data_IF_203069777678
#
_entry.id   IF_203069777678
#
_cell.length_a   1.000
_cell.length_b   1.000
_cell.length_c   1.000
_cell.angle_alpha   90.00
_cell.angle_beta   90.00
_cell.angle_gamma   90.00
#
_symmetry.space_group_name_H-M   'P 1'
#
loop_
_entity.id
_entity.type
_entity.pdbx_description
1 polymer ?
#
# COMPACT_ATOMS: atom_id res chain seq x y z
N UNK A 1 8.64 -24.31 -44.29
CA UNK A 1 9.05 -23.75 -43.43
C UNK A 1 7.63 -22.90 -42.65
N UNK A 2 6.55 -23.70 -42.37
CA UNK A 2 5.19 -23.03 -42.13
C UNK A 2 4.92 -24.11 -40.82
N UNK A 3 5.33 -25.02 -39.94
CA UNK A 3 4.86 -26.08 -39.24
C UNK A 3 5.48 -25.86 -37.99
N UNK A 4 6.64 -25.37 -38.13
CA UNK A 4 7.53 -25.25 -36.52
C UNK A 4 7.13 -24.18 -36.27
N UNK A 5 6.19 -23.12 -36.03
CA UNK A 5 5.62 -21.82 -35.48
C UNK A 5 4.38 -22.54 -34.62
N UNK A 6 3.49 -23.21 -35.23
CA UNK A 6 2.20 -23.29 -34.79
C UNK A 6 2.45 -23.91 -33.16
N UNK A 7 3.65 -24.88 -32.90
CA UNK A 7 3.68 -25.63 -31.99
C UNK A 7 4.22 -24.95 -30.72
N UNK A 8 4.71 -24.08 -31.15
CA UNK A 8 5.71 -22.99 -30.57
C UNK A 8 4.41 -21.71 -29.55
N UNK A 9 3.79 -21.74 -30.03
CA UNK A 9 2.37 -21.15 -29.01
C UNK A 9 1.46 -21.72 -28.48
N UNK A 10 1.42 -23.16 -28.86
CA UNK A 10 0.90 -24.11 -27.72
C UNK A 10 1.12 -24.41 -26.87
N UNK A 11 2.74 -24.31 -26.42
CA UNK A 11 3.46 -24.60 -25.44
C UNK A 11 3.37 -23.14 -24.32
N UNK A 12 2.88 -22.16 -24.59
CA UNK A 12 3.13 -20.79 -23.62
C UNK A 12 1.75 -21.21 -23.12
N UNK A 13 0.65 -21.53 -23.64
CA UNK A 13 -0.77 -21.79 -22.99
C UNK A 13 -0.66 -23.09 -22.16
N UNK A 14 0.10 -23.64 -22.17
CA UNK A 14 0.05 -25.29 -21.42
C UNK A 14 0.82 -24.61 -20.21
N UNK A 15 1.23 -23.48 -19.49
CA UNK A 15 2.02 -23.50 -18.66
C UNK A 15 1.13 -22.47 -18.10
N UNK A 16 -0.14 -22.03 -18.65
CA UNK A 16 -1.27 -21.21 -17.79
C UNK A 16 -1.72 -22.04 -17.39
N UNK A 17 -2.21 -22.92 -17.31
CA UNK A 17 -3.20 -24.16 -16.56
C UNK A 17 -2.85 -25.32 -16.07
N UNK A 18 -1.81 -25.68 -16.13
CA UNK A 18 -1.35 -27.00 -14.55
C UNK A 18 -1.25 -26.36 -13.29
N UNK A 19 -1.75 -26.64 -12.03
CA UNK A 19 -1.89 -26.81 -10.97
C UNK A 19 -0.27 -27.98 -10.71
N UNK A 20 0.65 -27.48 -10.27
CA UNK A 20 1.42 -28.28 -9.84
C UNK A 20 1.68 -28.45 -8.82
N UNK A 21 0.75 -29.38 -8.03
CA UNK A 21 0.76 -30.17 -7.06
C UNK A 21 1.85 -31.31 -6.94
N UNK A 22 2.69 -30.78 -6.33
CA UNK A 22 3.79 -31.69 -5.51
C UNK A 22 3.14 -32.13 -4.04
N UNK A 23 2.72 -33.57 -4.16
CA UNK A 23 2.57 -34.41 -3.07
C UNK A 23 3.71 -34.87 -2.24
N UNK A 24 4.46 -34.35 -1.51
CA UNK A 24 5.43 -35.54 -1.20
C UNK A 24 5.01 -35.13 0.73
N UNK A 25 4.85 -36.22 1.04
CA UNK A 25 5.19 -36.94 2.71
C UNK A 25 5.65 -37.86 2.48
N UNK A 26 6.72 -38.70 3.74
CA UNK A 26 6.53 -38.29 4.61
C UNK A 26 7.40 -38.32 6.08
N UNK A 27 7.61 -38.36 7.20
CA UNK A 27 8.30 -38.67 7.94
C UNK A 27 9.10 -37.04 8.61
N UNK A 28 8.69 -37.13 10.28
CA UNK A 28 9.08 -36.36 11.52
C UNK A 28 10.40 -36.75 11.50
N UNK A 29 11.27 -35.94 12.17
CA UNK A 29 12.04 -35.77 13.40
C UNK A 29 11.16 -35.20 14.86
N UNK A 30 11.11 -35.02 15.93
CA UNK A 30 10.39 -34.20 16.75
C UNK A 30 11.88 -33.98 17.13
N UNK A 31 11.61 -32.25 17.02
CA UNK A 31 12.15 -31.58 17.63
C UNK A 31 11.36 -30.63 18.37
N UNK A 32 11.58 -30.62 19.80
CA UNK A 32 11.10 -29.96 20.29
C UNK A 32 10.55 -28.12 20.66
N UNK A 33 9.94 -27.84 19.98
CA UNK A 33 9.85 -26.10 19.52
C UNK A 33 9.52 -25.18 20.78
N UNK A 34 10.25 -24.15 20.72
CA UNK A 34 10.03 -23.31 22.36
C UNK A 34 8.99 -22.65 22.16
N UNK A 35 8.13 -22.59 22.34
CA UNK A 35 6.83 -21.74 22.88
C UNK A 35 6.88 -20.74 22.74
N UNK A 36 6.27 -19.83 21.36
CA UNK A 36 6.09 -18.05 21.54
C UNK A 36 6.13 -17.97 20.17
N UNK A 37 6.37 -18.24 19.62
CA UNK A 37 6.96 -17.98 18.05
C UNK A 37 5.65 -18.43 17.25
N UNK A 38 5.10 -19.80 17.24
CA UNK A 38 4.37 -20.33 16.26
C UNK A 38 2.63 -19.80 16.51
N UNK A 39 2.33 -19.25 17.57
CA UNK A 39 1.13 -18.75 17.43
C UNK A 39 0.70 -17.62 16.71
N UNK A 40 1.47 -16.27 17.12
CA UNK A 40 1.33 -14.99 16.24
C UNK A 40 1.59 -15.89 14.34
N UNK A 41 2.31 -16.55 14.05
CA UNK A 41 2.39 -17.28 12.81
C UNK A 41 1.31 -17.54 12.01
N UNK A 42 0.81 -18.71 12.53
CA UNK A 42 -0.37 -19.29 12.64
C UNK A 42 -1.48 -18.63 12.42
N UNK A 43 -1.65 -17.39 13.13
CA UNK A 43 -2.85 -16.86 13.34
C UNK A 43 -3.01 -15.29 11.85
N UNK A 44 -1.79 -15.09 11.91
CA UNK A 44 -1.50 -14.56 10.62
C UNK A 44 -1.74 -15.04 9.16
N UNK A 45 -1.44 -16.93 9.20
CA UNK A 45 -1.12 -17.59 7.47
C UNK A 45 -2.80 -17.66 7.38
N UNK A 46 -3.37 -17.75 8.72
CA UNK A 46 -5.36 -18.36 8.65
C UNK A 46 -5.71 -16.70 8.42
N UNK A 47 -5.37 -15.49 8.43
CA UNK A 47 -6.14 -14.38 8.18
C UNK A 47 -6.02 -14.18 6.48
N UNK A 48 -4.77 -14.11 6.00
CA UNK A 48 -4.42 -14.58 4.58
C UNK A 48 -5.22 -15.32 3.46
N UNK A 49 -5.06 -16.98 4.38
CA UNK A 49 -5.78 -17.16 3.91
C UNK A 49 -7.66 -17.15 3.64
N UNK A 50 -8.09 -16.68 5.13
CA UNK A 50 -9.35 -16.46 5.08
C UNK A 50 -9.62 -15.38 3.70
N UNK A 51 -8.85 -14.26 3.77
CA UNK A 51 -8.86 -13.13 3.27
C UNK A 51 -8.99 -13.61 1.14
N UNK A 52 -8.02 -14.47 1.34
CA UNK A 52 -7.91 -15.15 -0.30
C UNK A 52 -9.18 -15.84 -0.87
N UNK A 53 -10.06 -16.89 0.23
CA UNK A 53 -10.92 -17.58 0.09
C UNK A 53 -12.60 -16.29 -0.01
N UNK A 54 -12.42 -15.23 0.88
CA UNK A 54 -13.33 -14.48 1.12
C UNK A 54 -13.54 -13.83 -0.40
N UNK A 55 -12.18 -13.01 -0.94
CA UNK A 55 -12.27 -12.59 -2.68
C UNK A 55 -12.58 -13.49 -3.63
N UNK A 56 -12.10 -14.74 -3.16
CA UNK A 56 -12.89 -16.09 -4.57
C UNK A 56 -13.99 -15.88 -4.68
N UNK A 57 -15.19 -16.00 -3.03
CA UNK A 57 -16.47 -16.47 -3.35
C UNK A 57 -17.01 -15.10 -3.47
N UNK A 58 -16.26 -14.10 -3.11
CA UNK A 58 -16.91 -12.51 -3.46
C UNK A 58 -16.79 -12.09 -5.17
N UNK A 59 -15.86 -12.12 -5.83
CA UNK A 59 -14.92 -11.27 -6.78
C UNK A 59 -14.80 -12.72 -8.09
N UNK A 60 -15.00 -13.63 -7.95
CA UNK A 60 -14.80 -14.90 -8.42
C UNK A 60 -13.23 -15.38 -9.00
N UNK A 61 -12.80 -16.42 -9.78
CA UNK A 61 -11.39 -16.34 -9.81
C UNK A 61 -10.60 -15.36 -10.37
N UNK A 62 -11.33 -14.51 -11.00
CA UNK A 62 -10.46 -13.60 -11.67
C UNK A 62 -10.27 -12.03 -10.66
N UNK A 63 -10.84 -12.47 -9.67
CA UNK A 63 -10.61 -11.05 -8.74
C UNK A 63 -9.24 -10.33 -7.98
N UNK A 64 -8.13 -10.74 -8.56
CA UNK A 64 -6.85 -10.20 -8.89
C UNK A 64 -6.93 -9.93 -9.55
N UNK A 65 -7.98 -9.05 -10.62
CA UNK A 65 -8.00 -8.18 -11.52
C UNK A 65 -8.83 -6.54 -11.36
N UNK A 66 -9.67 -7.15 -10.44
CA UNK A 66 -11.27 -6.35 -9.61
C UNK A 66 -11.06 -5.63 -8.77
N UNK A 67 -10.09 -6.46 -7.61
CA UNK A 67 -9.88 -6.04 -6.61
C UNK A 67 -8.14 -5.56 -6.09
N UNK A 68 -8.53 -4.26 -5.41
CA UNK A 68 -7.09 -2.86 -5.21
C UNK A 68 -6.82 -3.97 -3.99
N UNK A 69 -5.44 -4.20 -3.56
CA UNK A 69 -5.03 -4.54 -1.97
C UNK A 69 -3.59 -3.46 -1.81
N UNK A 70 -4.74 -2.81 -0.86
CA UNK A 70 -3.48 -1.60 0.32
C UNK A 70 -3.11 -2.29 1.24
N UNK A 71 -1.90 -1.32 1.39
CA UNK A 71 -1.32 -2.30 2.42
C UNK A 71 -1.18 -1.28 3.54
N UNK A 72 -1.56 -1.22 4.95
CA UNK A 72 -1.66 0.12 6.04
C UNK A 72 -0.80 0.04 6.74
N UNK A 73 0.24 1.12 6.47
CA UNK A 73 1.05 0.96 7.91
C UNK A 73 1.27 2.11 8.88
N UNK A 74 1.80 2.16 9.74
CA UNK A 74 2.25 3.27 11.41
C UNK A 74 1.71 2.59 12.57
N UNK A 75 2.13 3.21 12.81
CA UNK A 75 1.73 3.29 14.69
C UNK A 75 -0.02 3.22 14.60
N UNK A 76 0.01 2.16 15.54
CA UNK A 76 -1.76 1.67 15.83
C UNK A 76 -2.72 2.55 15.92
N UNK A 77 -2.50 3.90 16.66
CA UNK A 77 -3.45 4.98 16.61
C UNK A 77 -3.51 5.46 15.32
N UNK A 78 -2.59 5.70 14.81
CA UNK A 78 -2.80 6.53 13.45
C UNK A 78 -3.50 5.26 12.18
N UNK A 79 -3.33 4.51 12.43
CA UNK A 79 -4.07 3.08 11.44
C UNK A 79 -5.68 3.40 11.92
N UNK A 80 -5.65 3.28 13.17
CA UNK A 80 -7.20 3.51 14.18
C UNK A 80 -8.04 4.62 13.54
N UNK A 81 -7.11 5.61 13.36
CA UNK A 81 -7.41 7.06 13.16
C UNK A 81 -7.61 6.97 11.65
N UNK A 82 -7.43 6.34 10.65
CA UNK A 82 -7.36 6.22 9.19
C UNK A 82 -8.25 4.76 8.84
N UNK A 83 -8.39 3.93 9.57
CA UNK A 83 -8.93 2.90 9.31
C UNK A 83 -9.49 2.17 10.18
N UNK A 84 -10.32 2.81 11.23
CA UNK A 84 -11.12 2.20 12.16
C UNK A 84 -11.62 1.00 12.64
N UNK A 85 -10.93 0.00 13.00
CA UNK A 85 -11.10 -1.74 13.17
C UNK A 85 -9.86 -2.46 12.65
N UNK A 86 -9.54 -1.81 11.74
CA UNK A 86 -7.85 -2.54 10.91
C UNK A 86 -7.26 -3.57 11.32
N UNK A 87 -6.71 -2.89 12.58
CA UNK A 87 -5.65 -3.87 13.61
C UNK A 87 -6.79 -5.05 14.06
N UNK A 88 -7.72 -4.59 14.60
CA UNK A 88 -8.40 -6.23 15.67
C UNK A 88 -8.62 -6.96 13.95
N UNK A 89 -9.47 -7.07 12.86
CA UNK A 89 -9.36 -7.46 12.00
C UNK A 89 -9.07 -7.96 10.82
N UNK A 90 -7.57 -7.35 11.19
CA UNK A 90 -6.46 -7.57 9.80
C UNK A 90 -6.79 -6.70 8.65
N UNK A 91 -8.11 -7.06 8.05
CA UNK A 91 -7.88 -6.39 6.92
C UNK A 91 -9.64 -5.94 6.54
N UNK A 92 -9.92 -5.52 5.99
CA UNK A 92 -11.12 -4.63 5.93
C UNK A 92 -11.90 -4.26 3.96
N UNK A 93 -12.46 -4.69 3.24
CA UNK A 93 -13.03 -4.88 2.17
C UNK A 93 -14.46 -3.83 2.10
N UNK A 94 -14.10 -3.01 0.67
CA UNK A 94 -15.27 -1.67 0.24
C UNK A 94 -14.79 -1.57 -0.80
N UNK A 95 -15.39 -1.11 -1.44
CA UNK A 95 -16.06 -0.83 -3.00
C UNK A 95 -14.84 -1.47 -3.93
N UNK A 96 -14.65 -2.74 -4.00
CA UNK A 96 -13.09 -3.44 -4.48
C UNK A 96 -12.17 -3.03 -4.09
N UNK A 97 -12.01 -2.75 -2.76
CA UNK A 97 -10.84 -2.41 -2.63
C UNK A 97 -10.55 -3.05 -1.25
N UNK A 98 -9.18 -3.91 -0.79
CA UNK A 98 -9.05 -4.64 0.63
C UNK A 98 -8.18 -3.51 1.38
N UNK A 99 -8.24 -3.38 2.33
CA UNK A 99 -7.70 -2.56 3.44
C UNK A 99 -6.63 -3.41 4.05
N UNK A 100 -5.46 -3.81 3.94
CA UNK A 100 -4.62 -4.64 5.14
C UNK A 100 -3.40 -4.27 6.44
N UNK A 101 -4.06 -4.63 7.59
CA UNK A 101 -3.06 -4.72 8.50
C UNK A 101 -1.58 -4.81 7.87
N UNK A 102 -0.75 -3.52 8.08
CA UNK A 102 0.49 -3.76 7.64
C UNK A 102 1.75 -3.40 9.12
N UNK A 103 0.79 -3.15 10.13
CA UNK A 103 2.13 -2.38 11.23
C UNK A 103 2.92 -1.55 11.10
N UNK A 104 3.56 -1.24 12.33
CA UNK A 104 4.60 -0.17 13.01
C UNK A 104 6.05 -0.22 11.62
N UNK A 105 6.37 0.39 10.73
CA UNK A 105 7.79 0.81 10.35
C UNK A 105 8.27 0.73 11.37
N UNK A 106 8.20 1.41 13.00
CA UNK A 106 9.32 1.54 13.61
C UNK A 106 10.01 0.30 13.78
N UNK A 107 9.41 -0.92 13.65
CA UNK A 107 9.86 -2.23 14.34
C UNK A 107 10.26 -2.95 12.76
N UNK A 108 11.01 -4.36 12.85
CA UNK A 108 11.91 -5.00 11.66
C UNK A 108 10.50 -5.66 10.68
N UNK A 109 10.01 -5.42 9.53
CA UNK A 109 8.93 -5.77 8.77
C UNK A 109 8.86 -7.94 8.98
N UNK A 110 7.63 -7.96 9.26
CA UNK A 110 7.41 -9.30 9.43
C UNK A 110 7.65 -9.89 7.95
N UNK A 111 8.92 -10.54 7.66
CA UNK A 111 9.16 -11.17 6.27
C UNK A 111 8.16 -12.02 6.22
N UNK A 112 7.74 -12.55 6.89
CA UNK A 112 6.90 -14.44 6.97
C UNK A 112 5.34 -13.67 6.03
N UNK A 113 4.89 -12.78 6.76
CA UNK A 113 3.65 -12.17 6.22
C UNK A 113 3.58 -11.42 4.99
N UNK A 114 4.87 -10.73 4.65
CA UNK A 114 5.36 -10.07 3.50
C UNK A 114 5.39 -11.23 2.17
N UNK A 115 5.99 -12.79 2.50
CA UNK A 115 5.69 -13.44 1.86
C UNK A 115 4.54 -13.83 1.23
N UNK A 116 3.62 -14.22 2.36
CA UNK A 116 2.48 -14.90 2.44
C UNK A 116 1.54 -13.90 1.38
N UNK A 117 1.71 -12.61 1.82
CA UNK A 117 0.64 -11.35 0.90
C UNK A 117 1.71 -11.62 -0.65
N UNK A 118 2.76 -11.89 -0.81
CA UNK A 118 3.56 -11.95 -2.04
C UNK A 118 2.53 -13.10 -3.07
N UNK A 119 2.34 -14.22 -2.21
CA UNK A 119 1.49 -15.20 -2.69
C UNK A 119 0.56 -14.93 -3.25
N UNK A 120 -0.36 -14.08 -2.75
CA UNK A 120 -2.02 -13.85 -3.01
C UNK A 120 -1.84 -13.48 -4.84
N UNK A 121 -0.84 -13.12 -4.74
CA UNK A 121 -1.10 -12.11 -6.61
C UNK A 121 0.54 -12.67 -7.13
N UNK A 122 0.59 -12.99 -8.35
CA UNK A 122 1.78 -13.45 -8.94
C UNK A 122 2.89 -12.24 -9.37
N UNK A 123 2.18 -11.04 -9.53
CA UNK A 123 3.19 -10.02 -10.44
C UNK A 123 3.21 -8.34 -9.83
N UNK A 124 1.82 -8.14 -9.31
CA UNK A 124 1.53 -6.87 -8.27
C UNK A 124 1.21 -7.05 -6.97
N UNK A 125 1.62 -7.98 -5.82
CA UNK A 125 1.43 -8.08 -4.45
C UNK A 125 0.15 -7.16 -4.13
N UNK A 126 0.40 -5.66 -4.07
CA UNK A 126 0.33 -4.71 -3.38
C UNK A 126 -0.27 -3.49 -4.74
N UNK A 127 -1.26 -3.03 -5.16
CA UNK A 127 -1.48 -1.75 -5.19
C UNK A 127 -1.31 -0.45 -4.58
N UNK A 128 -0.83 -0.39 -3.74
CA UNK A 128 -0.08 0.65 -2.83
C UNK A 128 0.50 0.48 -1.34
N UNK A 129 1.35 1.28 -0.51
CA UNK A 129 0.97 1.17 0.84
C UNK A 129 0.65 2.40 1.02
N UNK A 130 -0.50 2.87 2.28
CA UNK A 130 -0.49 3.94 3.12
C UNK A 130 0.01 4.24 4.45
N UNK A 131 1.24 4.93 4.40
CA UNK A 131 1.69 5.15 5.81
C UNK A 131 1.26 6.64 6.46
N UNK A 132 0.38 5.70 7.29
CA UNK A 132 -0.10 6.58 8.36
C UNK A 132 1.11 7.15 9.47
N UNK A 133 0.69 8.51 9.45
CA UNK A 133 1.83 9.79 10.16
C UNK A 133 1.07 10.45 11.38
N UNK A 134 1.20 11.01 12.11
CA UNK A 134 1.18 11.55 13.62
C UNK A 134 1.83 13.26 12.95
N UNK A 135 1.46 14.24 13.33
CA UNK A 135 2.13 15.44 12.87
C UNK A 135 3.05 15.90 13.72
N UNK A 136 3.18 15.06 15.22
CA UNK A 136 4.30 15.89 16.41
C UNK A 136 5.58 14.50 15.91
N UNK A 137 5.17 13.15 15.12
CA UNK A 137 5.83 12.41 16.14
C UNK A 137 6.87 12.34 14.17
N UNK A 138 6.19 13.51 13.26
CA UNK A 138 6.63 13.38 11.58
C UNK A 138 8.20 14.23 11.68
N UNK A 139 9.19 13.40 11.58
CA UNK A 139 10.18 14.05 11.57
C UNK A 139 11.38 13.85 10.41
N UNK A 140 12.48 14.58 10.18
CA UNK A 140 13.45 13.60 9.08
C UNK A 140 13.65 12.18 9.21
N UNK A 141 13.93 11.90 10.80
CA UNK A 141 14.93 10.82 10.94
C UNK A 141 14.13 9.71 11.38
N UNK A 142 12.54 10.19 11.80
CA UNK A 142 11.38 8.91 11.46
C UNK A 142 11.26 8.41 10.27
N UNK A 143 11.37 9.45 9.43
CA UNK A 143 10.34 9.52 8.27
C UNK A 143 11.93 8.31 7.39
N UNK A 144 13.12 8.79 7.34
CA UNK A 144 14.53 7.95 6.85
C UNK A 144 14.47 6.59 7.64
N UNK A 145 13.84 6.55 8.98
CA UNK A 145 13.17 5.12 9.35
C UNK A 145 12.59 4.30 8.74
N UNK A 146 11.24 4.97 8.45
CA UNK A 146 10.24 4.33 7.63
C UNK A 146 10.57 4.49 6.12
N UNK A 147 11.60 4.75 5.44
CA UNK A 147 11.95 4.76 3.98
C UNK A 147 13.29 3.41 4.13
N UNK A 148 13.99 3.39 5.24
CA UNK A 148 14.45 1.93 5.37
C UNK A 148 13.70 0.75 5.11
N UNK A 149 12.61 1.02 6.38
CA UNK A 149 11.59 -0.15 6.39
C UNK A 149 11.16 -0.54 4.73
N UNK A 150 10.23 0.45 4.32
CA UNK A 150 9.98 0.67 3.49
C UNK A 150 10.80 -0.20 1.99
N UNK A 151 12.20 -0.19 2.22
CA UNK A 151 12.54 -0.87 1.34
C UNK A 151 12.73 -1.80 1.61
N UNK A 152 13.00 -2.50 2.39
CA UNK A 152 13.06 -3.90 3.52
C UNK A 152 11.43 -4.66 2.68
N UNK A 153 10.74 -4.48 3.02
CA UNK A 153 9.02 -4.60 2.57
C UNK A 153 9.21 -4.79 1.40
N UNK A 154 9.45 -3.89 0.08
CA UNK A 154 10.04 -3.89 -1.14
C UNK A 154 10.26 -5.12 -1.11
N UNK A 155 11.59 -5.03 -0.85
CA UNK A 155 12.59 -6.79 -0.72
C UNK A 155 11.82 -7.93 -0.73
N UNK A 156 11.10 -8.21 0.56
CA UNK A 156 10.45 -9.26 0.82
C UNK A 156 9.25 -9.35 -0.26
N UNK A 157 8.23 -8.14 -0.85
CA UNK A 157 7.83 -8.40 -1.68
C UNK A 157 8.30 -8.73 -3.08
N UNK A 158 9.12 -8.72 -3.25
CA UNK A 158 9.90 -8.44 -4.71
C UNK A 158 9.09 -7.16 -5.73
N UNK A 159 8.63 -6.22 -5.19
CA UNK A 159 8.04 -5.10 -5.73
C UNK A 159 7.81 -4.16 -4.57
N UNK A 160 8.03 -2.63 -4.95
CA UNK A 160 8.09 -2.08 -4.17
C UNK A 160 6.37 -1.59 -4.82
N UNK A 161 5.06 -1.49 -4.05
CA UNK A 161 4.36 -0.54 -4.32
C UNK A 161 4.34 1.00 -4.09
N UNK A 162 3.56 1.69 -4.94
CA UNK A 162 3.52 3.33 -4.69
C UNK A 162 3.15 3.38 -3.51
N UNK A 163 3.48 4.88 -2.70
CA UNK A 163 3.44 5.11 -1.33
C UNK A 163 2.69 6.07 -1.24
N UNK A 164 1.45 6.24 -0.43
CA UNK A 164 1.33 7.22 -0.37
C UNK A 164 1.42 8.11 1.26
N UNK A 165 1.84 9.10 1.30
CA UNK A 165 1.53 9.50 3.25
C UNK A 165 0.69 9.86 3.61
N UNK A 166 0.07 9.85 4.82
CA UNK A 166 -1.40 10.10 5.29
C UNK A 166 -0.77 11.06 6.69
N UNK A 167 -0.97 11.84 6.84
CA UNK A 167 -0.80 12.25 7.98
C UNK A 167 -2.17 12.75 8.61
N UNK A 168 -2.97 12.40 9.40
CA UNK A 168 -3.76 12.59 10.60
C UNK A 168 -3.77 14.24 11.60
N UNK A 169 -4.58 14.74 10.96
CA UNK A 169 -4.32 16.40 11.43
C UNK A 169 -5.56 16.00 12.81
N UNK A 170 -5.66 16.15 14.16
CA UNK A 170 -6.51 16.17 15.03
C UNK A 170 -7.60 17.72 14.92
N UNK A 171 -8.62 17.66 15.50
CA UNK A 171 -9.39 18.68 15.39
C UNK A 171 -9.99 18.69 17.14
N UNK A 172 -10.37 19.82 17.58
CA UNK A 172 -10.62 19.91 18.99
C UNK A 172 -11.89 19.80 18.89
N UNK A 173 -12.85 19.32 18.24
CA UNK A 173 -14.51 19.46 17.83
C UNK A 173 -14.67 18.33 16.92
N UNK A 174 -15.78 17.32 16.98
CA UNK A 174 -15.90 16.36 16.31
C UNK A 174 -16.13 17.00 15.08
N UNK A 175 -15.82 15.95 14.41
CA UNK A 175 -16.17 16.20 12.80
C UNK A 175 -16.84 15.62 11.71
N UNK A 176 -17.72 14.47 12.90
CA UNK A 176 -18.05 13.32 12.38
C UNK A 176 -19.52 14.01 11.20
N UNK A 177 -20.18 14.58 11.64
CA UNK A 177 -21.09 14.87 10.74
C UNK A 177 -21.05 15.75 9.48
N UNK A 178 -19.37 16.21 8.77
CA UNK A 178 -19.28 16.98 8.23
C UNK A 178 -19.52 16.43 6.81
N UNK A 179 -19.71 16.64 5.65
CA UNK A 179 -19.57 16.09 4.54
C UNK A 179 -17.55 15.45 4.43
N UNK A 180 -17.34 14.71 3.73
CA UNK A 180 -16.20 14.40 3.85
C UNK A 180 -15.78 13.99 2.46
N UNK A 181 -14.37 14.36 2.38
CA UNK A 181 -14.21 14.70 0.84
C UNK A 181 -12.24 14.27 1.07
N UNK A 182 -11.96 13.91 0.23
CA UNK A 182 -9.99 13.30 0.20
C UNK A 182 -9.21 15.16 0.30
N UNK A 183 -8.56 15.62 0.82
CA UNK A 183 -7.62 15.95 1.08
C UNK A 183 -6.54 15.86 1.09
N UNK A 184 -5.78 16.17 0.27
CA UNK A 184 -3.79 16.00 0.02
C UNK A 184 -3.90 16.09 -1.75
N UNK A 185 -2.44 15.54 -1.94
CA UNK A 185 -1.89 16.23 -3.14
C UNK A 185 -1.38 14.59 -3.78
N UNK A 186 -2.06 14.69 -4.74
CA UNK A 186 -1.41 13.19 -5.69
C UNK A 186 -0.08 13.80 -6.46
N UNK A 187 1.49 13.25 -6.45
CA UNK A 187 2.17 12.99 -6.85
C UNK A 187 2.13 12.89 -8.44
N UNK A 188 3.20 13.51 -9.29
CA UNK A 188 3.59 12.69 -10.97
C UNK A 188 4.68 11.71 -10.27
N UNK A 189 4.69 10.70 -11.12
CA UNK A 189 5.55 9.77 -10.97
C UNK A 189 7.38 9.90 -11.16
N UNK A 190 7.61 11.05 -11.67
CA UNK A 190 9.15 11.89 -10.91
C UNK A 190 8.64 12.92 -10.75
N UNK A 191 8.11 13.02 -8.99
CA UNK A 191 7.92 14.11 -8.35
C UNK A 191 9.14 14.88 -8.31
N UNK A 192 9.06 16.35 -8.35
CA UNK A 192 10.38 17.03 -7.64
C UNK A 192 10.12 18.28 -6.33
N UNK A 193 11.16 18.51 -5.43
CA UNK A 193 10.92 19.33 -4.37
C UNK A 193 9.86 20.30 -4.59
N UNK A 194 9.86 21.23 -5.97
CA UNK A 194 9.48 22.33 -6.65
C UNK A 194 7.32 22.00 -7.23
N UNK A 195 7.80 20.97 -7.38
CA UNK A 195 6.33 20.11 -7.57
C UNK A 195 5.56 20.13 -6.67
N UNK A 196 5.91 19.14 -5.54
CA UNK A 196 4.99 19.35 -4.30
C UNK A 196 4.64 20.05 -3.68
N UNK A 197 5.66 21.12 -3.62
CA UNK A 197 5.17 23.05 -3.58
C UNK A 197 3.84 23.31 -3.84
N UNK A 198 4.18 23.45 -5.16
CA UNK A 198 3.01 24.45 -6.47
C UNK A 198 1.70 23.14 -6.17
N UNK A 199 1.72 21.59 -6.19
CA UNK A 199 0.71 20.73 -5.97
C UNK A 199 -0.46 20.83 -4.36
N UNK A 200 0.57 21.26 -3.60
CA UNK A 200 0.13 22.28 -1.99
C UNK A 200 -0.30 23.25 -2.38
N UNK A 201 0.31 23.89 -2.49
CA UNK A 201 -0.06 25.19 -3.01
C UNK A 201 -2.06 25.35 -3.81
N UNK A 202 -1.89 24.43 -5.07
CA UNK A 202 -3.20 23.88 -6.10
C UNK A 202 -4.36 23.78 -4.96
N UNK A 203 -4.11 23.26 -4.15
CA UNK A 203 -5.44 22.60 -3.34
C UNK A 203 -5.99 23.65 -2.28
N UNK A 204 -4.78 24.67 -1.88
CA UNK A 204 -5.54 25.63 -0.89
C UNK A 204 -6.83 26.73 -1.36
N UNK A 205 -7.39 27.33 -2.45
CA UNK A 205 -8.58 27.16 -2.68
C UNK A 205 -9.61 26.63 -3.19
N UNK A 206 -9.17 25.34 -2.85
CA UNK A 206 -10.35 24.16 -3.24
C UNK A 206 -10.61 24.14 -1.63
N UNK A 207 -10.02 24.36 -0.55
CA UNK A 207 -10.22 24.11 0.69
C UNK A 207 -11.00 25.45 1.56
N UNK A 208 -10.26 26.46 0.70
CA UNK A 208 -11.06 27.81 1.53
C UNK A 208 -12.67 27.61 0.89
N UNK A 209 -12.63 27.00 -0.38
CA UNK A 209 -14.40 27.39 -1.17
C UNK A 209 -14.64 26.13 -0.33
N UNK A 210 -14.65 25.25 -0.38
CA UNK A 210 -15.48 23.80 0.23
C UNK A 210 -15.19 24.17 1.88
N UNK A 211 -14.38 24.47 2.73
CA UNK A 211 -14.41 25.42 4.10
C UNK A 211 -15.54 26.49 4.26
N UNK A 212 -15.80 27.06 3.90
CA UNK A 212 -16.37 27.84 3.29
C UNK A 212 -17.70 27.89 3.41
N UNK A 213 -18.26 26.69 2.64
CA UNK A 213 -19.35 25.81 2.17
C UNK A 213 -19.75 25.27 3.77
N UNK A 214 -18.93 24.74 4.50
CA UNK A 214 -18.94 23.81 5.34
C UNK A 214 -19.55 24.58 6.58
N UNK A 215 -18.30 25.84 6.86
CA UNK A 215 -18.40 26.34 7.64
C UNK A 215 -20.03 26.77 7.96
N UNK A 216 -20.76 27.73 6.59
CA UNK A 216 -21.77 27.71 6.21
C UNK A 216 -23.01 26.86 6.87
N UNK A 217 -22.98 25.56 6.10
CA UNK A 217 -23.71 24.43 6.72
C UNK A 217 -23.35 24.04 8.24
N UNK A 218 -22.64 24.40 8.73
CA UNK A 218 -22.44 24.23 10.40
C UNK A 218 -21.26 24.97 11.42
N UNK A 219 -21.07 25.63 12.01
CA UNK A 219 -20.04 26.02 12.75
C UNK A 219 -19.35 25.33 13.16
N UNK A 220 -19.21 24.82 13.35
CA UNK A 220 -18.38 22.99 13.72
C UNK A 220 -17.41 22.85 13.16
N UNK A 221 -17.66 22.51 11.55
CA UNK A 221 -17.13 22.11 10.38
C UNK A 221 -15.77 23.41 9.97
N UNK A 222 -14.98 23.47 10.88
CA UNK A 222 -13.64 24.55 10.49
C UNK A 222 -12.78 24.26 9.93
N UNK A 223 -12.92 22.61 10.29
CA UNK A 223 -11.33 21.77 9.57
C UNK A 223 -10.19 22.47 8.22
N UNK A 224 -11.16 22.26 7.21
CA UNK A 224 -10.47 22.91 6.07
C UNK A 224 -9.94 24.12 5.80
N UNK A 225 -10.58 25.05 6.79
CA UNK A 225 -9.80 26.21 6.89
C UNK A 225 -8.82 26.95 7.55
N UNK A 226 -9.17 25.78 8.59
CA UNK A 226 -8.34 25.58 9.89
C UNK A 226 -7.05 25.18 9.57
N UNK A 227 -6.85 24.13 8.61
CA UNK A 227 -5.66 23.20 7.93
C UNK A 227 -5.70 24.02 6.73
N UNK A 228 -6.43 24.64 6.32
CA UNK A 228 -5.88 25.37 4.86
C UNK A 228 -5.20 25.91 5.34
N UNK A 229 -5.28 27.20 6.34
CA UNK A 229 -4.33 28.12 6.81
C UNK A 229 -3.27 28.03 7.52
N UNK A 230 -3.15 26.53 8.11
CA UNK A 230 -1.85 26.16 8.83
C UNK A 230 -0.71 25.37 7.75
N UNK A 231 -1.23 24.95 6.58
CA UNK A 231 -0.62 23.99 5.68
C UNK A 231 -0.35 25.44 4.90
N UNK A 232 -1.06 26.79 4.67
CA UNK A 232 -0.30 27.45 3.89
C UNK A 232 0.83 27.86 4.81
N UNK A 233 0.69 28.67 5.86
CA UNK A 233 2.17 29.23 6.90
C UNK A 233 3.10 28.70 6.97
N UNK A 234 2.79 27.08 7.49
CA UNK A 234 4.31 26.82 7.34
C UNK A 234 4.40 25.31 7.03
N UNK A 235 3.09 24.24 6.82
CA UNK A 235 3.04 22.80 5.94
C UNK A 235 3.74 22.36 4.98
N UNK A 236 3.20 23.48 3.79
CA UNK A 236 3.90 23.66 2.63
C UNK A 236 5.31 23.35 2.73
N UNK A 237 6.01 24.63 3.62
CA UNK A 237 7.44 24.79 3.65
C UNK A 237 7.99 23.30 4.28
N UNK A 238 7.32 22.64 5.20
CA UNK A 238 7.99 21.89 6.04
C UNK A 238 7.60 20.58 5.23
N UNK A 239 7.13 20.22 4.49
CA UNK A 239 6.76 18.68 3.66
C UNK A 239 7.36 18.81 2.75
N UNK A 240 7.24 20.27 2.00
CA UNK A 240 8.72 19.92 1.13
C UNK A 240 10.31 19.42 1.22
N UNK A 241 10.49 20.54 2.44
CA UNK A 241 12.14 20.18 3.07
C UNK A 241 12.00 18.77 3.85
N UNK A 242 10.80 18.34 4.49
CA UNK A 242 11.22 16.89 4.90
C UNK A 242 11.18 15.78 3.32
N UNK A 243 10.09 16.00 2.28
CA UNK A 243 10.30 15.24 1.46
C UNK A 243 11.28 15.07 0.29
N UNK A 244 12.40 16.78 0.87
CA UNK A 244 13.15 16.51 -0.12
C UNK A 244 14.15 15.57 -0.42
N UNK A 245 14.97 15.00 0.33
CA UNK A 245 15.13 13.67 0.70
C UNK A 245 14.89 12.41 -0.02
N UNK A 246 13.58 11.71 0.35
CA UNK A 246 12.68 11.03 -0.54
C UNK A 246 13.33 11.01 -1.79
N UNK A 247 12.40 12.45 -2.09
CA UNK A 247 12.53 12.81 -3.72
C UNK A 247 13.88 12.71 -4.57
N UNK A 248 14.36 12.85 -4.56
CA UNK A 248 15.77 13.44 -5.25
C UNK A 248 16.92 12.35 -4.62
N UNK A 249 16.71 11.00 -3.57
CA UNK A 249 17.61 10.30 -3.83
C UNK A 249 16.70 8.64 -3.44
N UNK A 250 15.36 8.70 -2.90
CA UNK A 250 14.81 7.26 -3.21
C UNK A 250 13.86 7.50 -4.03
N UNK A 251 13.46 8.38 -4.89
CA UNK A 251 12.04 8.21 -5.66
C UNK A 251 11.97 7.02 -6.87
N UNK A 252 13.30 7.00 -6.98
CA UNK A 252 13.46 5.70 -7.78
C UNK A 252 13.19 3.70 -7.53
N UNK A 253 13.35 3.69 -6.08
CA UNK A 253 13.14 2.85 -5.12
C UNK A 253 11.71 2.82 -4.05
N UNK A 254 11.56 3.84 -3.93
CA UNK A 254 10.52 3.97 -3.19
C UNK A 254 9.80 5.03 -3.90
N UNK A 255 8.51 4.58 -4.88
CA UNK A 255 7.94 5.43 -5.54
C UNK A 255 6.56 5.97 -4.29
N UNK A 256 6.88 7.68 -4.62
CA UNK A 256 6.09 7.88 -3.60
C UNK A 256 4.72 8.75 -4.74
N UNK A 257 3.78 8.70 -4.40
CA UNK A 257 2.11 8.61 -4.99
C UNK A 257 1.37 10.14 -4.44
N UNK A 258 1.43 10.41 -3.41
CA UNK A 258 0.98 11.17 -2.45
C UNK A 258 0.89 11.60 -1.15
N UNK A 259 0.29 12.84 -0.79
CA UNK A 259 0.43 13.53 0.33
C UNK A 259 -1.12 13.74 0.90
N UNK A 260 -1.37 12.91 1.72
CA UNK A 260 -3.11 12.91 2.35
C UNK A 260 -3.45 13.47 3.33
N UNK A 261 -4.13 14.15 3.79
CA UNK A 261 -4.66 14.72 5.53
C UNK A 261 -6.21 14.65 5.13
N UNK A 262 -6.52 13.68 6.85
CA UNK A 262 -7.72 13.72 7.31
C UNK A 262 -8.01 13.79 8.84
N UNK A 263 -8.90 14.49 9.58
CA UNK A 263 -9.17 13.87 10.69
C UNK A 263 -9.11 12.87 11.02
N UNK A 264 -9.23 12.22 12.32
CA UNK A 264 -8.93 10.59 13.05
C UNK A 264 -10.80 10.48 12.42
N UNK A 265 -11.04 9.19 12.51
CA UNK A 265 -12.60 8.59 11.90
C UNK A 265 -13.01 7.91 12.94
N UNK A 266 -14.11 8.44 13.27
CA UNK A 266 -15.48 7.74 14.03
C UNK A 266 -15.55 5.99 13.08
N UNK A 267 -15.08 5.32 14.70
CA UNK A 267 -15.46 3.73 14.18
C UNK A 267 -16.85 3.95 13.60
N UNK A 268 -16.62 2.86 12.38
CA UNK A 268 -17.92 2.29 11.88
C UNK A 268 -18.82 1.64 13.17
N UNK A 269 -19.84 1.44 13.44
CA UNK A 269 -20.89 0.97 14.12
C UNK A 269 -21.42 -0.07 13.12
N UNK A 270 -20.85 -1.13 13.12
CA UNK A 270 -20.84 -2.89 12.74
C UNK A 270 -21.56 -3.29 13.20
N UNK A 271 -22.63 -2.67 14.05
CA UNK A 271 -23.98 -3.83 14.65
C UNK A 271 -24.91 -4.32 14.17
N UNK A 272 -25.02 -4.01 12.29
CA UNK A 272 -25.80 -4.25 11.31
C UNK A 272 -24.75 -4.99 10.53
N UNK A 273 -23.68 -5.05 10.36
CA UNK A 273 -22.57 -5.22 9.16
C UNK A 273 -22.04 -6.89 9.10
N UNK A 274 -21.09 -7.07 7.99
CA UNK A 274 -20.62 -8.45 7.70
C UNK A 274 -19.15 -7.82 8.52
N UNK A 275 -18.37 -8.91 8.95
CA UNK A 275 -17.41 -8.44 9.77
C UNK A 275 -16.13 -7.35 9.19
N UNK A 276 -15.96 -8.05 8.07
CA UNK A 276 -14.70 -7.19 7.60
C UNK A 276 -15.48 -6.28 6.40
N UNK A 277 -16.93 -5.27 6.62
CA UNK A 277 -16.64 -4.64 5.65
C UNK A 277 -16.26 -2.94 6.27
N UNK A 278 -15.84 -2.63 4.88
CA UNK A 278 -15.78 -1.33 5.13
C UNK A 278 -16.25 -0.22 4.34
N UNK A 279 -16.93 1.20 4.44
CA UNK A 279 -17.72 1.61 4.38
C UNK A 279 -17.09 2.66 2.87
N UNK A 280 -15.55 2.42 2.49
CA UNK A 280 -14.61 3.31 1.60
C UNK A 280 -14.74 4.72 1.77
N UNK A 281 -15.16 5.50 3.04
CA UNK A 281 -14.98 6.77 2.99
C UNK A 281 -14.44 7.77 2.35
N UNK A 282 -15.32 8.70 2.00
CA UNK A 282 -14.88 9.58 0.96
C UNK A 282 -13.56 10.29 1.17
N UNK A 283 -12.86 10.38 2.09
CA UNK A 283 -11.36 10.87 2.50
C UNK A 283 -10.14 10.00 1.82
N UNK A 284 -10.52 8.54 1.34
CA UNK A 284 -9.95 7.82 0.46
C UNK A 284 -9.94 7.14 -0.72
N UNK A 285 -10.92 8.47 -1.05
CA UNK A 285 -11.25 8.33 -2.91
C UNK A 285 -10.17 9.18 -3.44
N UNK A 286 -9.26 9.61 -2.69
CA UNK A 286 -7.81 9.99 -4.07
C UNK A 286 -6.92 9.04 -3.79
N UNK A 287 -6.66 7.80 -2.89
CA UNK A 287 -5.81 7.36 -2.68
C UNK A 287 -6.17 6.14 -3.88
N UNK A 288 -7.51 5.45 -3.27
CA UNK A 288 -8.28 4.63 -3.65
C UNK A 288 -8.51 4.72 -6.08
N UNK A 289 -8.64 5.63 -6.30
CA UNK A 289 -8.67 5.91 -7.58
C UNK A 289 -7.62 5.91 -8.22
N UNK A 290 -5.88 6.72 -7.78
CA UNK A 290 -5.15 6.95 -7.80
C UNK A 290 -4.13 5.52 -8.32
N UNK A 291 -4.42 4.55 -7.05
CA UNK A 291 -4.00 3.47 -6.92
C UNK A 291 -4.00 2.54 -8.14
N UNK A 292 -5.32 2.73 -8.90
CA UNK A 292 -5.21 1.52 -9.52
C UNK A 292 -4.45 1.77 -11.34
N UNK A 293 -4.66 3.64 -11.16
CA UNK A 293 -3.02 3.33 -12.00
C UNK A 293 -1.71 3.74 -12.19
N UNK A 294 -1.27 3.98 -10.84
CA UNK A 294 -0.36 4.01 -9.89
C UNK A 294 0.59 2.43 -9.90
N UNK A 295 1.95 2.69 -10.67
CA UNK A 295 2.60 1.96 -11.08
C UNK A 295 4.20 1.70 -9.97
N UNK A 296 3.80 0.22 -9.23
CA UNK A 296 5.54 0.27 -8.27
C UNK A 296 6.54 -0.01 -9.01
N UNK A 297 7.47 -0.48 -8.07
CA UNK A 297 8.46 -0.81 -9.62
C UNK A 297 8.97 -2.38 -8.72
N UNK A 298 9.54 -3.09 -9.36
CA UNK A 298 10.03 -4.57 -9.37
C UNK A 298 11.25 -3.97 -8.37
N UNK A 299 11.49 -4.99 -7.37
CA UNK A 299 12.45 -5.29 -6.08
C UNK A 299 13.24 -6.43 -6.90
N UNK A 300 14.51 -6.62 -7.21
CA UNK A 300 14.93 -8.42 -7.43
C UNK A 300 14.62 -8.70 -8.47
N UNK A 301 15.84 -9.25 -8.90
CA UNK A 301 17.01 -10.12 -10.41
C UNK A 301 17.23 -9.05 -11.19
N UNK A 302 17.93 -8.73 -11.34
CA UNK A 302 18.76 -7.69 -12.61
C UNK A 302 18.64 -8.85 -13.64
N UNK A 303 17.66 -9.50 -14.78
CA UNK A 303 17.38 -10.14 -15.70
C UNK A 303 18.38 -9.81 -16.53
N UNK A 304 19.06 -8.44 -16.85
CA UNK A 304 19.84 -8.12 -17.57
C UNK A 304 20.89 -9.44 -17.35
N UNK A 305 21.86 -10.36 -16.38
CA UNK A 305 22.42 -10.79 -16.35
C UNK A 305 22.63 -12.56 -17.02
N UNK A 306 21.43 -12.77 -16.88
CA UNK A 306 21.12 -14.22 -17.60
C UNK A 306 21.09 -14.32 -18.81
N UNK A 307 20.35 -12.90 -19.75
CA UNK A 307 20.67 -13.90 -21.39
C UNK A 307 21.68 -13.77 -21.77
N UNK A 308 22.74 -12.63 -20.99
CA UNK A 308 24.24 -12.47 -21.61
C UNK A 308 24.72 -13.75 -21.25
N UNK A 309 24.78 -14.35 -19.84
CA UNK A 309 25.68 -15.30 -19.60
C UNK A 309 24.85 -16.58 -20.19
N UNK A 310 23.91 -17.13 -20.47
CA UNK A 310 23.14 -17.99 -21.72
C UNK A 310 23.27 -17.80 -22.53
N UNK A 311 23.61 -17.01 -23.88
CA UNK A 311 24.10 -16.50 -24.52
C UNK A 311 25.26 -16.90 -24.79
N UNK A 312 26.50 -16.14 -23.91
CA UNK A 312 27.81 -16.89 -23.67
C UNK A 312 28.08 -17.87 -23.31
N UNK A 313 27.34 -18.88 -22.63
CA UNK A 313 27.66 -19.95 -22.64
C UNK A 313 27.20 -21.42 -24.03
N UNK A 314 26.17 -20.96 -24.45
CA UNK A 314 25.72 -21.31 -25.79
C UNK A 314 26.94 -21.19 -27.12
N UNK A 315 27.32 -19.70 -26.99
CA UNK A 315 28.87 -19.37 -28.19
C UNK A 315 30.13 -20.55 -27.95
N UNK A 316 29.78 -20.31 -26.39
CA UNK A 316 31.25 -20.98 -25.72
C UNK A 316 31.24 -22.19 -26.25
N UNK A 317 29.94 -23.11 -26.16
CA UNK A 317 29.38 -24.58 -26.43
C UNK A 317 29.51 -24.91 -27.52
N UNK A 318 29.09 -23.41 -28.88
CA UNK A 318 29.04 -23.94 -30.23
C UNK A 318 30.22 -23.62 -30.50
N UNK A 319 31.57 -22.72 -30.17
CA UNK A 319 32.95 -22.80 -30.29
C UNK A 319 33.67 -24.08 -30.07
N UNK A 320 33.15 -24.98 -29.47
CA UNK A 320 34.04 -26.32 -28.54
C UNK A 320 34.02 -27.22 -29.42
N UNK A 321 32.59 -27.65 -30.62
CA UNK A 321 32.28 -28.31 -31.59
C UNK A 321 32.64 -28.23 -32.89
#
# INVERSE_FOLDING_TARGET
>A
MGAVFLTSLLSVLIFFLIPFQKNDTPLTPQYSRPAGEGAGTQERDISLSSLKKHLRRRYNLFWRSKVRLLLVCGEPEHIAAIAPGLAEKQWLEGLRTVLIYGGSLSSAPDTGRLTALRKLRRSRPLDGIVLALDERQTTAGTLDNHLRTLEQVGGALRWQPPVYLWQVTDSDWSQDARVTQTVGALFPARATPAGVERQLRAILPSLRERGMQQLCAGPSHDFLLRFGRQLEKQGISHWKTLLTPWLTEHLKRVPLRGLMFSPSLAPEDNAAGHEHRWSAPAVWQGVTADCAQARGVRVGIPWQRTPGVTLLALIALWGAG
#
